data_IF_971488989325
#
_entry.id   IF_971488989325
#
_cell.length_a   1.000
_cell.length_b   1.000
_cell.length_c   1.000
_cell.angle_alpha   90.00
_cell.angle_beta   90.00
_cell.angle_gamma   90.00
#
_symmetry.space_group_name_H-M   'P 1'
#
loop_
_entity.id
_entity.type
_entity.pdbx_description
1 polymer ?
#
# COMPACT_ATOMS: atom_id res chain seq x y z
N UNK A 1 16.66 4.22 -0.93
CA UNK A 1 15.10 4.04 -0.45
C UNK A 1 14.48 2.97 0.73
N UNK A 2 13.80 3.61 1.11
CA UNK A 2 12.80 3.11 2.14
C UNK A 2 11.66 2.53 2.39
N UNK A 3 11.89 1.10 3.05
CA UNK A 3 10.16 0.47 2.95
C UNK A 3 9.53 -0.01 4.01
N UNK A 4 8.72 0.38 4.27
CA UNK A 4 8.39 -0.15 6.04
C UNK A 4 6.91 -0.77 6.16
N UNK A 5 7.03 -2.28 6.37
CA UNK A 5 5.73 -2.89 6.57
C UNK A 5 4.82 -2.20 7.32
N UNK A 6 3.46 -1.51 7.05
CA UNK A 6 2.91 -1.08 8.09
C UNK A 6 2.01 -2.60 8.49
N UNK A 7 1.63 -3.29 7.97
CA UNK A 7 1.04 -5.08 8.33
C UNK A 7 1.30 -6.23 7.47
N UNK A 8 1.35 -6.76 8.29
CA UNK A 8 1.80 -8.06 7.51
C UNK A 8 0.92 -9.31 7.43
N UNK A 9 -0.81 -9.29 8.28
CA UNK A 9 -1.40 -10.21 8.01
C UNK A 9 -2.18 -10.19 6.63
N UNK A 10 -3.10 -11.22 6.39
CA UNK A 10 -3.71 -11.31 5.27
C UNK A 10 -5.16 -10.70 5.87
N UNK A 11 -6.10 -10.25 5.14
CA UNK A 11 -7.57 -9.98 5.59
C UNK A 11 -7.98 -10.62 6.47
N UNK A 12 -8.51 -9.79 7.70
CA UNK A 12 -8.47 -10.34 9.25
C UNK A 12 -7.95 -10.26 10.33
N UNK A 13 -6.35 -9.53 9.94
CA UNK A 13 -5.51 -9.41 10.61
C UNK A 13 -5.05 -10.72 11.59
N UNK A 14 -4.37 -10.51 12.63
CA UNK A 14 -4.27 -11.13 13.51
C UNK A 14 -4.14 -10.70 14.96
N UNK A 15 -5.04 -10.90 15.91
CA UNK A 15 -6.05 -11.15 15.78
C UNK A 15 -6.89 -11.24 15.32
N UNK A 16 -7.88 -12.30 14.63
CA UNK A 16 -9.29 -12.12 13.44
C UNK A 16 -10.29 -12.37 14.56
N UNK A 17 -11.47 -11.09 14.68
CA UNK A 17 -12.37 -10.41 15.54
C UNK A 17 -13.18 -11.66 15.75
N UNK A 18 -13.50 -12.49 14.88
CA UNK A 18 -13.89 -13.66 15.00
C UNK A 18 -13.41 -14.97 15.13
N UNK A 19 -12.12 -15.64 15.32
CA UNK A 19 -11.74 -16.52 15.06
C UNK A 19 -11.01 -16.51 16.65
N UNK A 20 -10.98 -18.28 16.94
CA UNK A 20 -10.57 -18.85 17.86
C UNK A 20 -9.24 -20.01 17.88
N UNK A 21 -8.85 -20.06 16.90
CA UNK A 21 -7.56 -20.94 16.41
C UNK A 21 -6.11 -20.79 17.24
N UNK A 22 -5.22 -21.34 17.00
CA UNK A 22 -4.14 -21.74 18.18
C UNK A 22 -3.75 -20.65 18.09
N UNK A 23 -3.33 -19.37 16.83
CA UNK A 23 -2.93 -18.14 16.61
C UNK A 23 -3.57 -17.11 16.98
N UNK A 24 -4.69 -17.28 16.63
CA UNK A 24 -5.30 -15.85 17.38
C UNK A 24 -5.69 -16.02 19.28
N UNK A 25 -5.94 -16.93 19.47
CA UNK A 25 -5.88 -17.43 21.20
C UNK A 25 -4.41 -16.81 21.86
N UNK A 26 -3.46 -17.61 21.01
CA UNK A 26 -2.04 -17.32 21.72
C UNK A 26 -1.72 -15.68 21.66
N UNK A 27 -2.47 -14.78 20.53
CA UNK A 27 -2.20 -13.66 20.50
C UNK A 27 -3.09 -12.82 21.47
N UNK A 28 -4.56 -13.12 21.98
CA UNK A 28 -5.25 -12.60 22.40
C UNK A 28 -4.87 -13.10 24.13
N UNK A 29 -3.87 -14.05 24.68
CA UNK A 29 -3.30 -14.38 25.47
C UNK A 29 -1.44 -13.61 25.74
N UNK A 30 -1.42 -12.89 24.74
CA UNK A 30 0.02 -12.42 24.72
C UNK A 30 1.38 -12.98 24.43
N UNK A 31 0.49 -14.15 24.12
CA UNK A 31 1.98 -14.76 23.59
C UNK A 31 2.91 -15.21 22.07
N UNK A 32 1.69 -14.27 21.20
CA UNK A 32 2.21 -14.25 19.83
C UNK A 32 1.92 -12.13 20.04
N UNK A 33 2.59 -11.49 18.73
CA UNK A 33 2.16 -10.41 19.05
C UNK A 33 1.10 -10.47 17.78
N UNK A 34 0.41 -9.14 17.68
CA UNK A 34 -0.71 -8.68 17.14
C UNK A 34 -0.19 -8.47 15.77
N UNK A 35 -0.66 -8.40 14.92
CA UNK A 35 -0.51 -7.79 13.38
C UNK A 35 -1.74 -7.39 12.53
N UNK A 36 -1.65 -6.36 11.86
CA UNK A 36 -2.22 -5.98 11.29
C UNK A 36 -2.51 -6.21 9.73
N UNK A 37 -3.58 -5.93 8.72
CA UNK A 37 -3.60 -6.28 7.54
C UNK A 37 -2.40 -5.97 6.64
N UNK A 38 -2.51 -6.61 5.68
CA UNK A 38 -1.35 -5.84 4.81
C UNK A 38 -1.73 -4.76 3.83
N UNK A 39 -0.26 -4.21 4.13
CA UNK A 39 0.14 -2.93 3.74
C UNK A 39 1.53 -2.74 4.21
N UNK A 40 2.01 -1.49 3.22
CA UNK A 40 3.27 -1.55 2.99
C UNK A 40 3.91 0.36 2.63
N UNK A 41 4.93 0.93 3.17
CA UNK A 41 4.99 2.08 2.69
C UNK A 41 5.79 2.71 2.18
N UNK A 42 6.57 2.92 0.89
CA UNK A 42 7.98 3.52 0.87
C UNK A 42 7.93 4.60 0.82
N UNK A 43 9.31 5.36 0.75
CA UNK A 43 9.58 6.52 0.34
C UNK A 43 11.25 6.94 0.04
N UNK A 44 11.25 7.87 -0.58
CA UNK A 44 12.83 8.37 -1.11
C UNK A 44 13.82 8.30 0.49
N UNK A 45 14.80 8.26 0.21
CA UNK A 45 15.85 8.46 1.03
C UNK A 45 16.27 9.73 1.48
N UNK A 46 15.65 10.77 1.08
CA UNK A 46 15.44 12.23 1.37
C UNK A 46 15.18 13.05 2.81
N UNK A 47 16.20 12.98 3.62
CA UNK A 47 15.26 13.77 4.80
C UNK A 47 14.51 15.27 4.66
N UNK A 48 14.68 16.05 3.30
CA UNK A 48 13.60 17.55 3.68
C UNK A 48 12.31 17.23 3.47
N UNK A 49 12.01 15.99 2.75
CA UNK A 49 10.81 15.97 2.13
C UNK A 49 10.05 14.61 1.66
N UNK A 50 9.75 13.82 3.33
CA UNK A 50 9.34 12.31 2.94
C UNK A 50 8.26 12.08 2.51
N UNK A 51 7.93 12.07 1.47
CA UNK A 51 6.48 11.86 1.05
C UNK A 51 6.80 10.08 1.00
N UNK A 52 5.55 9.79 1.77
CA UNK A 52 5.67 8.35 1.66
C UNK A 52 4.41 7.60 1.06
N UNK A 53 4.35 6.66 0.25
CA UNK A 53 3.60 5.79 -1.32
C UNK A 53 2.94 4.79 -0.40
N UNK A 54 2.20 4.70 0.41
CA UNK A 54 1.26 2.90 0.59
C UNK A 54 1.30 2.56 -0.53
N UNK A 55 1.41 1.01 -0.40
CA UNK A 55 0.82 -0.14 -1.10
C UNK A 55 -0.15 -0.63 -0.57
N UNK A 56 -1.32 -0.79 -0.85
CA UNK A 56 -2.66 -1.24 -0.55
C UNK A 56 -2.77 0.20 0.94
N UNK A 57 -4.34 0.53 1.04
CA UNK A 57 -4.68 1.03 1.99
C UNK A 57 -5.57 0.08 2.84
N UNK A 58 -4.95 -0.32 4.11
CA UNK A 58 -5.82 -1.47 4.96
C UNK A 58 -6.84 -0.70 5.95
N UNK A 59 -8.02 -1.43 6.40
CA UNK A 59 -9.01 -1.13 7.29
C UNK A 59 -8.02 -0.37 8.51
N UNK A 60 -7.17 -1.25 8.74
CA UNK A 60 -6.30 -0.56 10.53
C UNK A 60 -5.29 0.35 9.95
N UNK A 61 -5.57 1.44 8.78
CA UNK A 61 -4.08 2.37 8.59
C UNK A 61 -4.51 3.33 9.41
N UNK A 62 -5.53 3.89 10.01
CA UNK A 62 -5.04 4.76 11.36
C UNK A 62 -4.42 4.65 12.39
N UNK A 63 -4.38 2.86 12.59
CA UNK A 63 -3.70 2.08 13.45
C UNK A 63 -2.10 2.16 13.29
N UNK A 64 -2.46 1.78 12.26
CA UNK A 64 -0.53 2.00 11.31
C UNK A 64 -0.12 3.23 11.02
N UNK A 65 -0.66 4.37 10.87
CA UNK A 65 -0.46 5.44 10.91
C UNK A 65 -0.10 5.74 12.28
N UNK A 66 -0.40 5.51 13.52
CA UNK A 66 0.12 5.79 14.55
C UNK A 66 0.99 5.40 15.14
N UNK A 67 1.09 3.92 15.15
CA UNK A 67 2.08 3.28 15.28
C UNK A 67 3.54 3.61 13.89
N UNK A 68 3.45 4.35 13.49
CA UNK A 68 4.42 4.25 12.23
C UNK A 68 4.73 6.00 12.75
N UNK A 69 5.83 6.56 13.24
CA UNK A 69 6.05 7.82 13.56
C UNK A 69 6.69 8.57 12.45
N UNK A 70 6.82 7.94 11.39
CA UNK A 70 7.12 8.51 9.88
C UNK A 70 5.71 9.01 9.10
N UNK A 71 4.72 8.48 9.11
CA UNK A 71 3.22 8.86 8.63
C UNK A 71 2.46 9.70 9.61
N UNK A 72 3.07 10.18 10.81
CA UNK A 72 2.29 11.34 11.50
C UNK A 72 2.55 12.34 10.81
N UNK A 73 1.70 13.28 11.07
CA UNK A 73 1.74 14.88 10.72
C UNK A 73 2.79 15.51 11.36
N UNK A 74 3.20 15.94 10.81
CA UNK A 74 4.80 16.81 11.37
C UNK A 74 4.58 18.64 11.04
N UNK A 75 4.09 18.95 9.77
CA UNK A 75 4.54 20.35 9.88
C UNK A 75 3.33 21.13 9.66
N UNK A 76 1.98 21.17 10.02
CA UNK A 76 0.51 22.12 10.38
C UNK A 76 -0.18 21.08 11.13
N UNK A 77 -1.20 21.71 12.03
CA UNK A 77 -2.34 21.17 12.61
C UNK A 77 -2.98 20.31 11.82
N UNK A 78 -3.05 20.82 10.72
CA UNK A 78 -3.61 19.56 9.36
C UNK A 78 -2.53 19.24 8.38
N UNK A 79 -2.14 18.17 8.28
CA UNK A 79 -0.80 18.02 7.21
C UNK A 79 -0.97 16.30 7.27
N UNK A 80 -0.39 16.10 6.49
CA UNK A 80 -0.22 14.14 6.27
C UNK A 80 1.60 13.91 5.28
N UNK A 81 1.97 12.89 5.41
CA UNK A 81 3.21 12.97 5.00
C UNK A 81 2.99 11.98 3.82
N UNK A 82 1.78 10.99 3.75
CA UNK A 82 1.33 9.94 2.69
C UNK A 82 0.91 10.70 1.55
N UNK A 83 1.43 10.70 0.52
CA UNK A 83 1.78 11.61 -0.77
C UNK A 83 0.19 10.77 -1.87
N UNK A 84 0.00 9.22 -1.47
CA UNK A 84 -0.79 8.79 -2.60
C UNK A 84 -0.56 6.96 -2.04
N UNK A 85 -1.42 6.33 -2.88
CA UNK A 85 -1.60 4.86 -3.09
C UNK A 85 -1.37 4.06 -4.04
N UNK A 86 -0.43 2.86 -4.06
CA UNK A 86 -0.91 1.79 -5.20
C UNK A 86 -1.35 0.84 -4.74
N UNK A 87 -2.55 0.41 -5.42
CA UNK A 87 -3.23 -0.65 -5.48
C UNK A 87 -2.93 -1.70 -6.13
N UNK A 88 -3.01 -3.10 -5.42
CA UNK A 88 -2.53 -4.24 -6.10
C UNK A 88 -3.48 -5.20 -6.28
N UNK A 89 -4.35 -4.58 -6.05
CA UNK A 89 -6.15 -5.41 -6.22
C UNK A 89 -7.13 -4.48 -5.91
N UNK A 90 -8.44 -5.23 -5.68
CA UNK A 90 -9.89 -4.10 -5.23
C UNK A 90 -10.00 -4.84 -3.86
N UNK A 91 -9.69 -6.03 -3.62
CA UNK A 91 -10.17 -6.42 -2.14
C UNK A 91 -10.16 -5.65 -1.21
N UNK A 92 -11.12 -5.89 -0.36
CA UNK A 92 -11.84 -4.98 0.90
C UNK A 92 -10.42 -4.63 1.53
N UNK A 93 -9.94 -5.88 2.07
CA UNK A 93 -8.83 -5.59 3.08
C UNK A 93 -7.46 -4.56 2.30
N UNK A 94 -7.39 -4.41 1.36
CA UNK A 94 -6.58 -3.84 0.49
C UNK A 94 -6.94 -2.05 0.02
N UNK A 95 -8.42 -2.04 -0.03
CA UNK A 95 -8.67 -0.78 -0.24
C UNK A 95 -9.59 0.09 1.37
N UNK A 96 -10.32 -0.32 2.14
CA UNK A 96 -10.87 0.43 2.66
C UNK A 96 -10.15 1.37 3.75
N UNK A 97 -9.06 1.56 3.57
CA UNK A 97 -8.50 2.61 4.12
C UNK A 97 -8.30 4.00 3.15
N UNK A 98 -8.91 3.80 2.01
CA UNK A 98 -9.11 5.13 1.58
C UNK A 98 -10.53 5.96 2.33
N UNK A 99 -11.61 5.31 3.17
CA UNK A 99 -12.10 5.64 3.41
C UNK A 99 -11.92 6.89 4.21
N UNK A 100 -10.49 6.21 5.01
CA UNK A 100 -9.98 6.91 5.98
C UNK A 100 -9.28 7.92 5.82
N UNK A 101 -8.88 8.09 4.73
CA UNK A 101 -7.92 9.35 3.92
C UNK A 101 -8.99 10.44 3.44
N UNK A 102 -10.62 10.12 3.86
CA UNK A 102 -11.15 11.00 3.33
C UNK A 102 -11.31 12.93 3.81
N UNK A 103 -10.84 13.01 4.77
CA UNK A 103 -10.13 14.70 5.28
C UNK A 103 -9.36 15.44 4.63
N UNK A 104 -8.69 14.72 3.86
CA UNK A 104 -7.36 15.57 2.92
C UNK A 104 -8.22 16.73 2.13
N UNK A 105 -7.50 17.90 2.35
CA UNK A 105 -7.48 18.78 1.11
C UNK A 105 -7.73 18.70 -0.01
N UNK A 106 -7.29 17.60 -0.69
CA UNK A 106 -7.16 17.40 -2.33
C UNK A 106 -7.01 15.76 -2.15
N UNK A 107 -7.76 15.66 -3.35
CA UNK A 107 -8.11 14.12 -3.96
C UNK A 107 -6.64 13.41 -3.61
N UNK A 108 -7.26 12.02 -2.83
CA UNK A 108 -6.31 11.04 -2.61
C UNK A 108 -5.97 10.68 -4.26
N UNK A 109 -4.18 10.49 -4.36
CA UNK A 109 -3.63 10.27 -5.65
C UNK A 109 -3.69 8.26 -5.78
N UNK A 110 -4.57 7.70 -6.57
CA UNK A 110 -4.05 6.23 -6.00
C UNK A 110 -4.04 5.58 -7.57
N UNK A 111 -2.84 5.18 -7.50
CA UNK A 111 -2.54 4.48 -8.90
C UNK A 111 -3.10 2.88 -8.72
N UNK A 112 -3.51 2.54 -10.21
CA UNK A 112 -4.55 1.17 -10.33
C UNK A 112 -4.45 0.55 -11.34
N UNK A 113 -4.60 -0.79 -11.61
CA UNK A 113 -5.27 -1.01 -13.06
C UNK A 113 -6.71 -0.60 -13.58
N UNK A 114 -6.78 -0.94 -14.73
CA UNK A 114 -8.07 -0.53 -15.01
C UNK A 114 -9.35 -1.41 -14.64
N UNK A 115 -9.03 -2.55 -14.53
CA UNK A 115 -9.45 -3.80 -13.81
C UNK A 115 -10.35 -3.22 -12.10
N UNK A 116 -9.58 -2.98 -11.48
CA UNK A 116 -8.71 -2.73 -10.08
C UNK A 116 -10.24 -1.18 -10.07
N UNK A 117 -9.85 -0.14 -10.92
CA UNK A 117 -10.60 1.21 -10.87
C UNK A 117 -11.84 0.83 -11.03
N UNK A 118 -12.57 -0.19 -12.35
CA UNK A 118 -13.66 -0.29 -12.48
C UNK A 118 -14.14 -1.18 -11.53
N UNK A 119 -13.27 -2.50 -10.64
CA UNK A 119 -14.35 -2.86 -9.32
C UNK A 119 -14.18 -1.82 -8.42
N UNK A 120 -13.84 -0.80 -7.85
CA UNK A 120 -13.34 0.46 -7.30
C UNK A 120 -14.56 1.35 -7.25
N UNK A 121 -15.46 1.50 -8.61
CA UNK A 121 -16.14 2.57 -9.15
C UNK A 121 -17.44 3.01 -7.95
N UNK A 122 -17.53 2.09 -6.86
CA UNK A 122 -18.65 2.72 -5.86
C UNK A 122 -17.83 3.50 -4.58
N UNK A 123 -16.23 3.88 -4.78
CA UNK A 123 -15.82 4.43 -3.82
C UNK A 123 -15.80 5.87 -4.39
N UNK A 124 -16.20 6.18 -5.70
CA UNK A 124 -16.23 7.13 -6.36
C UNK A 124 -17.28 7.99 -6.09
N UNK A 125 -18.50 7.21 -5.83
CA UNK A 125 -19.68 7.78 -5.19
C UNK A 125 -19.88 8.15 -3.85
N UNK A 126 -19.20 7.14 -3.16
CA UNK A 126 -19.19 7.27 -1.37
C UNK A 126 -17.99 8.75 -1.35
N UNK A 127 -16.74 8.38 -2.08
CA UNK A 127 -15.91 9.86 -1.49
C UNK A 127 -16.26 11.33 -2.32
N UNK A 128 -17.49 11.38 -3.32
CA UNK A 128 -17.92 12.11 -4.07
C UNK A 128 -18.02 13.59 -3.02
N UNK A 129 -18.75 13.18 -1.99
CA UNK A 129 -18.65 14.52 -0.83
C UNK A 129 -17.69 14.75 -0.19
N UNK A 130 -16.25 14.24 -0.17
CA UNK A 130 -15.40 14.11 0.18
C UNK A 130 -13.98 14.44 -0.46
N UNK A 131 -13.03 14.35 -0.06
CA UNK A 131 -11.56 15.07 -1.09
C UNK A 131 -11.82 13.95 -2.77
N UNK A 132 -12.50 13.21 -2.70
CA UNK A 132 -12.44 12.46 -3.72
C UNK A 132 -10.86 11.45 -3.92
N UNK A 133 -10.91 11.05 -4.91
CA UNK A 133 -9.91 10.16 -5.72
C UNK A 133 -9.53 10.66 -6.71
N UNK A 134 -8.26 11.26 -7.00
CA UNK A 134 -7.65 11.19 -8.39
C UNK A 134 -6.88 10.15 -8.90
N UNK A 135 -7.46 9.02 -9.49
CA UNK A 135 -7.07 8.02 -10.30
C UNK A 135 -6.42 8.28 -11.82
N UNK A 136 -4.76 7.45 -10.79
CA UNK A 136 -3.36 7.67 -12.34
C UNK A 136 -3.40 6.07 -12.83
N UNK A 137 -3.15 5.98 -13.99
CA UNK A 137 -2.77 4.54 -14.43
C UNK A 137 -1.27 4.42 -13.95
N UNK A 138 -1.34 2.42 -14.19
CA UNK A 138 -0.31 2.15 -14.14
C UNK A 138 0.78 1.66 -15.69
N UNK A 139 1.78 1.08 -15.51
CA UNK A 139 2.69 1.16 -16.81
C UNK A 139 3.57 0.07 -16.70
N UNK A 140 3.60 -1.11 -17.79
CA UNK A 140 5.12 -2.11 -17.50
C UNK A 140 6.50 -1.63 -17.49
N UNK A 141 6.33 -0.30 -17.93
CA UNK A 141 7.78 0.44 -18.07
C UNK A 141 7.85 1.65 -16.75
N UNK A 142 9.19 1.28 -16.58
CA UNK A 142 9.18 2.05 -14.93
C UNK A 142 8.69 3.86 -15.23
N UNK A 143 7.81 4.39 -14.50
CA UNK A 143 7.78 5.52 -14.35
C UNK A 143 7.53 6.48 -13.14
N UNK A 144 8.24 7.57 -13.18
CA UNK A 144 8.30 8.03 -11.82
C UNK A 144 7.50 8.12 -10.85
N UNK A 145 7.76 7.94 -9.46
CA UNK A 145 6.65 8.05 -8.51
C UNK A 145 7.14 9.36 -7.52
N UNK A 146 7.97 9.48 -7.07
CA UNK A 146 8.48 10.86 -6.35
C UNK A 146 9.91 10.72 -5.98
N UNK A 147 11.06 11.60 -6.25
CA UNK A 147 11.65 12.02 -5.95
C UNK A 147 12.84 10.66 -6.70
N UNK A 148 13.50 10.48 -6.67
CA UNK A 148 14.55 9.22 -7.53
C UNK A 148 13.87 7.78 -7.67
N UNK A 149 12.78 7.84 -6.89
CA UNK A 149 11.71 6.39 -6.94
C UNK A 149 11.27 6.35 -8.44
N UNK A 150 11.59 5.30 -9.30
CA UNK A 150 10.58 4.98 -10.01
C UNK A 150 9.68 3.31 -9.64
N UNK A 151 8.79 3.56 -10.64
CA UNK A 151 8.18 1.98 -10.22
C UNK A 151 7.62 1.31 -11.53
N UNK A 152 7.41 0.43 -12.14
CA UNK A 152 6.62 -0.03 -12.80
C UNK A 152 5.39 -1.38 -11.86
N UNK A 153 4.30 -1.80 -13.09
CA UNK A 153 3.80 -2.90 -12.59
C UNK A 153 3.54 -4.23 -13.55
N UNK A 154 3.80 -5.22 -12.99
CA UNK A 154 3.52 -6.49 -13.06
C UNK A 154 2.37 -7.18 -13.34
N UNK A 155 1.47 -7.04 -14.46
CA UNK A 155 0.41 -7.67 -14.22
C UNK A 155 0.38 -9.22 -13.72
N UNK A 156 -0.64 -9.57 -12.88
CA UNK A 156 -0.95 -10.98 -12.39
C UNK A 156 -2.10 -11.25 -12.97
N UNK A 157 -2.59 -12.49 -12.56
CA UNK A 157 -4.16 -12.63 -12.79
C UNK A 157 -4.80 -12.49 -11.24
N UNK A 158 -5.70 -11.36 -11.52
CA UNK A 158 -6.56 -10.63 -10.49
C UNK A 158 -5.59 -9.89 -9.13
N UNK A 159 -4.84 -9.98 -9.93
CA UNK A 159 -3.70 -8.74 -8.58
C UNK A 159 -2.58 -7.92 -9.89
N UNK A 160 -1.77 -7.15 -8.90
CA UNK A 160 -0.99 -6.14 -9.84
C UNK A 160 0.46 -6.74 -8.84
N UNK A 161 1.72 -6.75 -9.44
CA UNK A 161 2.85 -7.04 -8.21
C UNK A 161 3.49 -5.61 -9.12
N UNK A 162 4.12 -5.14 -7.92
CA UNK A 162 4.79 -3.61 -8.43
C UNK A 162 6.09 -3.80 -8.62
N UNK A 163 7.13 -3.42 -9.18
CA UNK A 163 8.87 -3.40 -8.95
C UNK A 163 8.85 -1.37 -8.78
N UNK A 164 9.61 -1.06 -7.41
CA UNK A 164 10.14 -0.18 -7.51
C UNK A 164 11.36 0.03 -7.89
N UNK A 165 12.31 1.10 -8.50
CA UNK A 165 13.72 1.15 -8.40
C UNK A 165 14.13 2.53 -7.82
N UNK A 166 14.66 2.67 -7.31
CA UNK A 166 15.84 3.98 -6.53
C UNK A 166 16.88 4.03 -7.55
N UNK A 167 16.60 5.64 -8.83
CA UNK A 167 17.14 5.50 -9.62
C UNK A 167 18.66 6.12 -9.41
N UNK A 168 18.87 6.36 -7.35
CA UNK A 168 20.23 6.83 -7.15
C UNK A 168 21.35 5.45 -6.50
N UNK A 169 20.99 4.43 -6.22
CA UNK A 169 21.56 3.45 -6.09
C UNK A 169 21.47 2.47 -6.82
N UNK A 170 20.54 2.10 -7.84
CA UNK A 170 20.65 1.31 -8.69
C UNK A 170 19.21 0.03 -7.94
N UNK A 171 18.97 0.00 -6.29
CA UNK A 171 18.61 -0.86 -5.83
C UNK A 171 16.79 -1.15 -6.45
N UNK A 172 16.85 -2.18 -6.71
CA UNK A 172 15.09 -2.49 -6.82
C UNK A 172 14.51 -4.00 -5.90
N UNK A 173 13.27 -3.26 -5.61
CA UNK A 173 12.59 -4.11 -4.65
C UNK A 173 10.70 -4.59 -5.47
N UNK A 174 10.57 -5.75 -5.55
CA UNK A 174 9.55 -6.50 -5.37
C UNK A 174 8.69 -6.43 -4.67
N UNK A 175 7.31 -5.82 -4.78
CA UNK A 175 6.13 -6.22 -3.74
C UNK A 175 5.21 -7.05 -4.66
N UNK A 176 4.88 -8.25 -4.12
CA UNK A 176 4.23 -8.83 -4.65
C UNK A 176 2.92 -9.47 -3.94
N UNK A 177 2.14 -9.24 -2.78
CA UNK A 177 1.50 -9.67 -1.59
C UNK A 177 0.20 -10.52 -1.94
N UNK A 178 -0.33 -10.36 -3.08
CA UNK A 178 -1.27 -11.31 -3.57
C UNK A 178 -0.33 -11.63 -5.04
N UNK A 179 -0.25 -13.60 -5.27
CA UNK A 179 0.08 -14.34 -6.14
C UNK A 179 -0.82 -15.59 -6.37
N UNK A 180 -1.31 -15.69 -7.43
CA UNK A 180 -2.38 -16.67 -7.65
C UNK A 180 -1.68 -17.50 -8.65
N UNK A 181 0.02 -16.81 -9.06
CA UNK A 181 0.30 -18.02 -10.35
C UNK A 181 1.52 -17.00 -10.55
N UNK A 182 3.08 -17.84 -10.52
CA UNK A 182 3.89 -17.71 -10.85
C UNK A 182 4.42 -17.39 -12.31
N UNK A 183 3.90 -16.52 -12.88
CA UNK A 183 4.45 -16.05 -14.55
C UNK A 183 5.68 -15.65 -14.76
N UNK A 184 6.17 -16.45 -15.46
CA UNK A 184 7.66 -15.52 -16.51
C UNK A 184 8.13 -14.37 -15.92
N UNK A 185 7.36 -13.05 -16.38
CA UNK A 185 7.56 -12.21 -15.73
C UNK A 185 8.00 -11.99 -14.22
N UNK A 186 7.04 -12.68 -13.42
CA UNK A 186 6.95 -12.67 -12.17
C UNK A 186 8.26 -12.77 -11.51
N UNK A 187 8.27 -14.37 -12.50
CA UNK A 187 9.92 -15.26 -11.89
C UNK A 187 11.50 -14.38 -12.53
N UNK A 188 11.24 -13.73 -13.55
CA UNK A 188 12.13 -12.68 -13.45
C UNK A 188 12.29 -11.73 -12.81
N UNK A 189 11.34 -11.15 -12.63
CA UNK A 189 11.21 -10.15 -12.34
C UNK A 189 11.95 -10.21 -10.01
N UNK A 190 11.50 -11.44 -9.76
CA UNK A 190 12.07 -12.05 -8.54
C UNK A 190 13.63 -12.44 -8.55
N UNK A 191 13.93 -12.80 -9.93
CA UNK A 191 15.28 -13.15 -9.82
C UNK A 191 16.11 -11.72 -9.77
N UNK A 192 15.38 -10.34 -10.21
CA UNK A 192 16.46 -8.54 -10.48
C UNK A 192 15.98 -7.82 -9.69
N UNK A 193 15.01 -8.97 -8.69
CA UNK A 193 15.25 -7.51 -7.59
C UNK A 193 16.05 -7.81 -6.53
N UNK A 194 16.42 -6.76 -5.87
CA UNK A 194 17.48 -6.61 -4.48
C UNK A 194 16.47 -7.26 -2.94
N UNK A 195 15.39 -7.08 -2.88
CA UNK A 195 14.44 -7.60 -2.15
C UNK A 195 13.27 -7.90 -2.70
#
# INVERSE_FOLDING_TARGET
>A
MRIRILGSAAGGGLPQWNCACANCTATRTRTIEPQTQSSIAISDDSEEFQAWWLINASPDLAAQIECTPALQPRRAPRSTPVAGILLTNADIDHVLGLLLLRQQEKPVVVYAADETRSALAWLDCILAQFCGIEWRKISADFQLLNGGITFRAIQLPHSTAFQFRDNLSGTIALVAPSVAMVTDELRDATHSSDV
#
